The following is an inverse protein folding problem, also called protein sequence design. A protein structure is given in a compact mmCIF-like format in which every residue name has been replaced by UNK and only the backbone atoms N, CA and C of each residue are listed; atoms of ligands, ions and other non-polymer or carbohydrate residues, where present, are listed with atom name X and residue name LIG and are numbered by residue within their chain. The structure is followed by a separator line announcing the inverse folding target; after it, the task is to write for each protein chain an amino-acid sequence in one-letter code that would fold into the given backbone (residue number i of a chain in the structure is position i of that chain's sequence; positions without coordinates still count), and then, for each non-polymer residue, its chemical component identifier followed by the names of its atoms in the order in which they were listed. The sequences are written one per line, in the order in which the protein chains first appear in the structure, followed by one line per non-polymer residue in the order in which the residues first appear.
data_IF_912128124241
#
_entry.id   IF_912128124241
#
_cell.length_a   1.000
_cell.length_b   1.000
_cell.length_c   1.000
_cell.angle_alpha   90.00
_cell.angle_beta   90.00
_cell.angle_gamma   90.00
#
_symmetry.space_group_name_H-M   'P 1'
#
loop_
_entity.id
_entity.type
_entity.pdbx_description
1 polymer ?
#
# COMPACT_ATOMS: atom_id res chain seq x y z
N UNK A 1 21.79 -8.97 -36.45
CA UNK A 1 20.10 -9.41 -36.65
C UNK A 1 20.20 -8.44 -38.00
N UNK A 2 19.35 -9.75 -38.92
CA UNK A 2 18.62 -8.90 -40.06
C UNK A 2 17.40 -8.03 -39.44
N UNK A 3 16.75 -7.17 -40.25
CA UNK A 3 15.53 -7.13 -40.27
C UNK A 3 14.18 -8.46 -40.05
N UNK A 4 14.39 -9.21 -40.87
CA UNK A 4 13.56 -9.81 -39.94
C UNK A 4 13.86 -10.93 -39.11
N UNK A 5 15.07 -10.79 -38.82
CA UNK A 5 14.93 -11.84 -37.40
C UNK A 5 14.72 -10.84 -36.07
N UNK A 6 14.77 -9.33 -36.57
CA UNK A 6 14.23 -8.68 -35.45
C UNK A 6 12.99 -8.37 -35.19
N UNK A 7 12.08 -9.02 -36.09
CA UNK A 7 10.74 -8.50 -36.62
C UNK A 7 10.18 -9.64 -35.69
N UNK A 8 10.77 -11.33 -35.78
CA UNK A 8 10.45 -12.53 -34.97
C UNK A 8 11.29 -12.55 -33.83
N UNK A 9 12.25 -11.97 -33.08
CA UNK A 9 12.42 -11.55 -31.65
C UNK A 9 11.68 -10.43 -31.05
N UNK A 10 10.65 -11.24 -30.10
CA UNK A 10 10.23 -10.27 -29.30
C UNK A 10 11.08 -9.18 -28.47
N UNK A 11 10.45 -7.74 -28.29
CA UNK A 11 11.18 -6.83 -28.02
C UNK A 11 10.49 -7.25 -26.17
N UNK A 12 11.52 -6.78 -25.29
CA UNK A 12 11.08 -6.69 -24.02
C UNK A 12 11.25 -5.26 -23.70
N UNK A 13 10.25 -4.67 -23.11
CA UNK A 13 10.69 -3.38 -22.39
C UNK A 13 10.97 -3.86 -20.77
N UNK A 14 12.21 -3.58 -20.68
CA UNK A 14 13.18 -3.50 -19.47
C UNK A 14 13.10 -1.88 -19.01
N UNK A 15 12.81 -0.91 -19.21
CA UNK A 15 12.56 0.23 -18.81
C UNK A 15 11.12 0.50 -17.67
N UNK A 16 10.52 -0.52 -17.00
CA UNK A 16 9.74 -0.65 -16.56
C UNK A 16 9.46 0.10 -15.25
N UNK A 17 8.98 1.21 -15.06
CA UNK A 17 8.55 2.36 -14.22
C UNK A 17 8.46 1.34 -12.87
N UNK A 18 9.22 1.89 -11.76
CA UNK A 18 9.45 1.51 -10.10
C UNK A 18 8.42 2.71 -9.47
N UNK A 19 7.45 1.69 -8.59
CA UNK A 19 7.24 2.42 -7.30
C UNK A 19 7.45 1.70 -6.17
N UNK A 20 8.26 2.48 -4.85
CA UNK A 20 8.69 2.00 -3.99
C UNK A 20 8.36 2.32 -2.60
N UNK A 21 8.12 1.67 -1.78
CA UNK A 21 7.77 1.88 -0.16
C UNK A 21 8.96 2.93 0.03
N UNK A 22 8.11 3.76 0.87
CA UNK A 22 9.06 5.21 1.46
C UNK A 22 8.84 5.03 3.22
N UNK A 23 8.58 4.00 3.54
CA UNK A 23 7.24 3.86 4.52
C UNK A 23 6.66 5.02 5.16
N UNK A 24 7.40 5.35 6.90
CA UNK A 24 6.47 6.67 7.19
C UNK A 24 7.35 7.76 7.04
N UNK A 25 8.30 7.16 6.03
CA UNK A 25 9.07 8.87 5.81
C UNK A 25 10.59 8.67 6.16
N UNK A 26 10.66 8.26 7.22
CA UNK A 26 11.73 7.61 8.65
C UNK A 26 12.29 8.37 9.71
N UNK A 27 11.23 9.56 9.82
CA UNK A 27 11.54 10.64 11.03
C UNK A 27 10.23 11.71 10.55
N UNK A 28 11.07 12.95 10.65
CA UNK A 28 10.35 14.39 10.02
C UNK A 28 10.85 14.64 8.80
N UNK A 29 9.80 16.05 8.60
CA UNK A 29 9.68 16.62 7.10
C UNK A 29 11.38 16.50 6.30
N UNK A 30 12.68 16.87 7.36
CA UNK A 30 14.22 16.38 6.61
C UNK A 30 14.67 15.15 6.50
N UNK A 31 14.00 14.29 6.91
CA UNK A 31 14.43 12.83 6.74
C UNK A 31 13.80 12.74 5.33
N UNK A 32 12.05 12.81 5.18
CA UNK A 32 11.35 12.27 3.95
C UNK A 32 11.91 13.55 2.66
N UNK A 33 12.46 14.66 2.88
CA UNK A 33 13.55 15.33 1.53
C UNK A 33 14.33 14.79 1.27
N UNK A 34 15.48 14.02 2.64
CA UNK A 34 16.43 13.53 1.74
C UNK A 34 16.29 12.00 1.13
N UNK A 35 15.13 10.82 1.94
CA UNK A 35 14.88 9.79 1.37
C UNK A 35 14.17 10.25 0.05
N UNK A 36 13.44 11.44 -0.09
CA UNK A 36 12.63 11.00 -1.66
C UNK A 36 13.95 11.85 -2.55
N UNK A 37 15.10 12.31 -2.44
CA UNK A 37 16.60 12.59 -3.25
C UNK A 37 16.92 11.00 -3.47
N UNK A 38 16.86 10.59 -2.26
CA UNK A 38 17.53 9.05 -2.90
C UNK A 38 16.74 8.47 -3.97
N UNK A 39 15.67 8.57 -3.34
CA UNK A 39 14.81 7.36 -4.16
C UNK A 39 15.12 8.17 -5.55
N UNK A 40 14.65 9.51 -5.75
CA UNK A 40 14.87 9.93 -7.30
C UNK A 40 16.50 9.44 -7.94
N UNK A 41 17.41 10.04 -6.88
CA UNK A 41 19.18 9.73 -7.75
C UNK A 41 19.24 8.14 -7.83
N UNK A 42 18.24 7.10 -7.44
CA UNK A 42 18.38 6.29 -7.63
C UNK A 42 16.82 5.18 -9.05
N UNK A 43 16.70 6.29 -9.92
CA UNK A 43 15.80 6.01 -10.61
C UNK A 43 14.22 5.15 -10.42
N UNK A 44 14.01 5.65 -9.26
CA UNK A 44 12.49 5.52 -8.83
C UNK A 44 11.28 6.05 -9.37
N UNK A 45 10.38 5.78 -10.27
CA UNK A 45 9.75 6.76 -10.82
C UNK A 45 8.35 6.95 -9.96
N UNK A 46 7.97 6.52 -8.84
CA UNK A 46 7.18 7.02 -7.48
C UNK A 46 7.56 6.52 -6.42
N UNK A 47 6.81 7.09 -5.30
CA UNK A 47 7.07 6.31 -4.04
C UNK A 47 5.43 6.55 -2.86
N UNK A 48 5.93 5.48 -2.58
CA UNK A 48 4.50 5.58 -1.54
C UNK A 48 4.74 5.60 -0.30
N UNK A 49 4.01 6.95 0.76
CA UNK A 49 4.07 7.58 1.89
C UNK A 49 3.40 7.43 2.66
N UNK A 50 3.19 6.65 4.25
CA UNK A 50 2.03 5.63 5.21
C UNK A 50 1.87 7.12 6.20
N UNK A 51 0.74 6.89 6.78
CA UNK A 51 0.11 7.94 8.06
C UNK A 51 0.52 7.03 9.34
N UNK A 52 1.34 6.65 8.90
CA UNK A 52 1.99 5.59 10.71
C UNK A 52 3.30 6.71 11.26
N UNK A 53 3.27 6.57 12.84
CA UNK A 53 4.02 6.86 13.42
C UNK A 53 5.59 6.52 12.88
N UNK A 54 6.00 7.13 12.78
CA UNK A 54 8.17 6.73 12.60
C UNK A 54 8.03 5.87 13.91
N UNK A 55 8.84 5.04 13.96
CA UNK A 55 9.56 3.85 15.33
C UNK A 55 8.27 3.40 15.94
N UNK A 56 7.15 3.65 15.48
CA UNK A 56 5.88 2.28 15.71
C UNK A 56 4.99 1.88 14.65
N UNK A 57 6.21 2.01 13.44
CA UNK A 57 5.46 1.84 12.08
C UNK A 57 5.23 0.00 12.36
N UNK A 58 4.56 -0.44 11.50
CA UNK A 58 3.41 -2.15 12.24
C UNK A 58 3.12 -2.73 10.40
N UNK A 59 3.29 -3.88 9.85
CA UNK A 59 2.73 -3.95 8.64
C UNK A 59 1.43 -3.61 8.91
N UNK A 60 0.78 -3.84 7.18
CA UNK A 60 -0.73 -2.61 7.50
C UNK A 60 -2.05 -4.04 8.72
N UNK A 61 -1.34 -5.41 8.28
CA UNK A 61 -2.36 -6.13 8.83
C UNK A 61 -2.04 -6.80 9.96
N UNK A 62 -1.36 -6.13 11.30
CA UNK A 62 -0.86 -6.41 12.48
C UNK A 62 -1.62 -5.08 13.15
N UNK A 63 -1.96 -5.81 14.48
CA UNK A 63 -2.60 -4.99 15.22
C UNK A 63 -1.74 -3.63 16.16
N UNK A 64 -2.14 -3.17 16.73
CA UNK A 64 -1.38 -2.02 17.25
C UNK A 64 -0.57 -0.61 16.42
N UNK A 65 -1.61 -0.62 15.34
CA UNK A 65 -0.97 0.71 14.18
C UNK A 65 -1.00 1.94 15.69
N UNK A 66 -0.50 2.54 14.87
CA UNK A 66 -0.30 3.94 15.34
C UNK A 66 -0.46 5.04 14.30
N UNK A 67 -1.13 6.06 14.15
CA UNK A 67 -1.09 7.11 13.15
C UNK A 67 -0.59 8.03 13.76
N UNK A 68 0.11 8.98 12.39
CA UNK A 68 0.11 10.95 13.31
C UNK A 68 -1.02 11.35 12.60
N UNK A 69 -1.39 12.05 13.54
CA UNK A 69 -2.61 13.36 12.53
C UNK A 69 -2.34 14.01 11.55
N UNK A 70 -3.54 13.82 10.92
CA UNK A 70 -3.23 14.17 9.34
C UNK A 70 -2.47 15.40 8.79
N UNK A 71 -2.72 16.52 9.64
CA UNK A 71 -1.67 17.69 8.94
C UNK A 71 -0.37 16.98 9.50
N UNK A 72 0.44 16.36 9.98
CA UNK A 72 1.95 15.38 10.34
C UNK A 72 1.92 15.07 8.50
N UNK A 73 1.21 13.91 8.24
CA UNK A 73 0.86 13.26 7.29
C UNK A 73 1.29 14.29 5.74
N UNK A 74 0.60 15.48 5.47
CA UNK A 74 0.28 16.51 5.21
C UNK A 74 1.79 16.66 4.92
N UNK A 75 2.30 17.38 5.89
CA UNK A 75 3.37 17.99 5.67
C UNK A 75 4.62 16.70 5.38
N UNK A 76 4.68 15.73 5.52
CA UNK A 76 5.33 14.39 4.83
C UNK A 76 4.68 14.39 3.19
N UNK A 77 3.94 14.62 2.94
CA UNK A 77 3.59 14.58 1.10
C UNK A 77 3.84 15.65 0.69
N UNK A 78 3.70 17.04 1.11
CA UNK A 78 4.42 18.50 0.80
C UNK A 78 6.20 18.64 0.78
N UNK A 79 6.75 17.82 1.76
CA UNK A 79 7.99 17.82 1.67
C UNK A 79 8.54 16.88 0.51
N UNK A 80 7.95 16.04 0.28
CA UNK A 80 8.07 14.82 -1.13
C UNK A 80 8.27 15.39 -1.84
N UNK A 81 6.64 16.52 -2.26
CA UNK A 81 6.37 17.09 -3.33
C UNK A 81 7.61 18.01 -4.05
N UNK A 82 7.66 18.44 -2.46
CA UNK A 82 9.05 20.07 -2.66
C UNK A 82 10.40 19.64 -3.38
N UNK A 83 10.63 18.47 -2.60
CA UNK A 83 11.95 17.67 -2.93
C UNK A 83 12.05 17.53 -4.49
N UNK A 84 10.84 16.87 -4.61
CA UNK A 84 10.71 16.52 -5.96
C UNK A 84 10.75 17.44 -7.20
N UNK A 85 10.00 18.59 -6.77
CA UNK A 85 10.04 19.88 -7.55
C UNK A 85 11.62 20.51 -7.43
N UNK A 86 12.37 20.70 -6.40
CA UNK A 86 13.52 21.41 -6.33
C UNK A 86 14.71 20.14 -7.02
N UNK A 87 14.15 19.01 -7.60
CA UNK A 87 14.79 18.15 -8.52
C UNK A 87 14.67 18.07 -10.04
N UNK A 88 13.75 18.87 -10.16
CA UNK A 88 12.70 18.59 -11.40
C UNK A 88 12.36 17.63 -12.06
N UNK A 89 11.80 16.94 -11.04
CA UNK A 89 11.53 15.54 -11.29
C UNK A 89 10.23 14.98 -11.36
N UNK A 90 9.59 14.83 -12.22
CA UNK A 90 7.64 14.26 -11.95
C UNK A 90 7.65 12.94 -11.22
N UNK A 91 8.10 13.00 -9.96
CA UNK A 91 8.01 11.86 -9.21
C UNK A 91 6.64 11.34 -8.36
N UNK A 92 5.97 10.52 -8.99
CA UNK A 92 4.44 9.66 -8.51
C UNK A 92 4.36 9.75 -6.92
N UNK A 93 3.81 10.07 -6.23
CA UNK A 93 3.52 9.97 -5.04
C UNK A 93 2.15 9.65 -4.57
N UNK A 94 2.20 8.23 -3.75
CA UNK A 94 1.29 7.70 -3.68
C UNK A 94 1.20 7.86 -2.15
N UNK A 95 -0.28 8.40 -1.26
CA UNK A 95 -0.43 8.42 0.18
C UNK A 95 -1.33 7.22 0.32
N UNK A 96 -0.47 6.85 1.30
CA UNK A 96 -1.26 5.63 2.43
C UNK A 96 -1.90 6.00 3.36
N UNK A 97 -3.17 5.21 3.50
CA UNK A 97 -3.70 5.65 4.71
C UNK A 97 -4.15 4.01 5.40
N UNK A 98 -3.53 3.76 6.98
CA UNK A 98 -3.79 2.93 7.71
C UNK A 98 -4.80 2.89 8.52
N UNK A 99 -5.70 3.99 8.55
CA UNK A 99 -6.69 3.96 9.28
C UNK A 99 -8.07 3.38 9.76
N UNK A 100 -8.21 2.38 8.44
CA UNK A 100 -9.24 1.63 9.19
C UNK A 100 -9.27 0.60 9.80
N UNK A 101 -7.65 0.37 10.27
CA UNK A 101 -7.64 -1.09 11.27
C UNK A 101 -6.25 -0.41 12.52
N UNK A 102 -6.38 1.07 12.31
CA UNK A 102 -5.70 1.36 13.37
C UNK A 102 -6.40 1.41 14.61
N UNK A 103 -5.05 1.08 16.02
CA UNK A 103 -5.87 1.60 17.10
C UNK A 103 -5.52 2.53 17.64
N UNK A 104 -4.68 3.26 17.69
CA UNK A 104 -4.02 4.33 18.31
C UNK A 104 -4.15 5.66 17.22
N UNK A 105 -3.84 7.04 17.63
CA UNK A 105 -3.55 8.31 17.09
C UNK A 105 -2.91 8.48 18.03
N UNK A 106 -1.17 9.40 17.72
CA UNK A 106 -0.44 10.30 18.22
C UNK A 106 -0.65 11.53 18.97
N UNK A 107 -1.55 12.16 18.64
CA UNK A 107 -2.03 12.82 19.21
C UNK A 107 -3.41 14.19 18.77
N UNK A 108 -4.26 14.27 19.29
CA UNK A 108 -5.56 14.54 19.31
C UNK A 108 -5.73 16.10 18.58
N UNK A 109 -4.34 16.66 17.62
CA UNK A 109 -4.44 18.18 17.90
C UNK A 109 -5.27 18.79 16.33
N UNK A 110 -5.22 17.54 15.76
CA UNK A 110 -5.87 18.03 14.60
C UNK A 110 -7.32 17.57 14.58
N UNK A 111 -8.42 18.93 14.24
CA UNK A 111 -10.13 18.65 14.22
C UNK A 111 -10.30 17.70 13.47
N UNK A 112 -9.68 17.19 12.00
CA UNK A 112 -10.33 16.73 11.64
C UNK A 112 -10.26 14.40 12.24
N UNK A 113 -9.47 14.35 13.16
CA UNK A 113 -9.46 13.21 13.54
C UNK A 113 -9.89 12.87 14.47
N UNK A 114 -10.66 14.14 15.62
CA UNK A 114 -11.45 14.02 16.63
C UNK A 114 -12.36 13.40 16.67
N UNK A 115 -13.28 13.34 15.82
CA UNK A 115 -15.00 12.39 15.56
C UNK A 115 -14.59 10.36 15.82
N UNK A 116 -13.23 10.23 15.76
CA UNK A 116 -13.06 8.75 15.84
C UNK A 116 -12.09 9.17 16.87
N UNK A 117 -11.55 9.87 17.72
CA UNK A 117 -10.94 9.60 18.91
C UNK A 117 -12.02 8.66 19.77
N UNK A 118 -11.40 8.05 20.84
CA UNK A 118 -12.10 6.88 21.55
C UNK A 118 -11.90 7.77 23.11
N UNK A 119 -13.05 7.97 23.83
CA UNK A 119 -13.07 8.46 25.09
C UNK A 119 -14.57 7.57 26.03
N UNK A 120 -13.82 7.81 27.24
CA UNK A 120 -14.31 7.43 28.22
C UNK A 120 -15.82 8.37 28.87
N UNK A 121 -16.91 7.84 28.82
CA UNK A 121 -18.30 8.31 28.53
C UNK A 121 -19.00 8.34 30.04
N UNK A 122 -18.46 7.27 30.56
CA UNK A 122 -19.29 7.09 31.79
C UNK A 122 -18.25 6.35 32.81
N UNK A 123 -17.98 7.07 33.97
CA UNK A 123 -16.85 7.07 34.85
C UNK A 123 -16.91 5.40 35.57
N UNK A 124 -18.07 4.96 35.92
CA UNK A 124 -18.57 3.69 36.64
C UNK A 124 -18.01 2.47 35.65
N UNK A 125 -18.35 2.70 34.18
CA UNK A 125 -17.68 1.66 33.11
C UNK A 125 -16.71 2.03 32.27
N UNK A 126 -15.34 2.45 32.50
CA UNK A 126 -14.30 3.02 31.86
C UNK A 126 -13.95 2.41 30.80
N UNK A 127 -14.32 0.95 30.72
CA UNK A 127 -13.71 0.13 29.41
C UNK A 127 -14.98 0.08 28.14
N UNK A 128 -16.04 1.05 28.40
CA UNK A 128 -17.13 1.34 27.71
C UNK A 128 -16.73 2.31 26.83
N UNK A 129 -15.81 2.44 25.90
CA UNK A 129 -15.17 3.52 24.92
C UNK A 129 -16.32 3.45 23.59
N UNK A 130 -16.33 4.83 23.73
CA UNK A 130 -16.94 5.42 22.46
C UNK A 130 -16.55 6.50 21.76
N UNK A 131 -17.16 6.72 20.64
CA UNK A 131 -16.29 7.79 19.62
C UNK A 131 -17.31 9.22 20.03
N UNK A 132 -16.99 10.83 19.85
CA UNK A 132 -17.57 10.99 20.74
C UNK A 132 -19.19 11.47 19.79
N UNK A 133 -19.38 10.89 18.41
CA UNK A 133 -20.54 11.24 17.88
C UNK A 133 -21.45 9.87 18.06
N UNK A 134 -20.76 8.81 18.60
CA UNK A 134 -21.37 7.74 19.22
C UNK A 134 -22.05 7.73 20.77
N UNK A 135 -21.53 9.09 21.72
CA UNK A 135 -21.78 9.22 22.57
C UNK A 135 -22.77 10.23 22.82
N UNK A 136 -23.04 11.01 21.37
CA UNK A 136 -24.04 11.89 21.47
C UNK A 136 -25.17 11.20 21.11
N UNK A 137 -25.34 9.67 19.94
CA UNK A 137 -26.07 8.90 19.92
C UNK A 137 -27.05 8.25 20.60
N UNK A 138 -26.17 8.01 21.99
CA UNK A 138 -26.80 7.14 23.19
C UNK A 138 -27.30 8.74 23.99
N UNK A 139 -26.37 9.70 24.34
CA UNK A 139 -26.98 11.06 25.06
C UNK A 139 -28.57 11.11 24.29
N UNK A 140 -28.78 11.20 22.92
CA UNK A 140 -29.70 11.83 22.28
C UNK A 140 -31.06 10.67 22.57
N UNK A 141 -30.63 9.46 22.32
CA UNK A 141 -31.75 8.54 22.98
C UNK A 141 -32.23 8.52 24.25
N UNK A 142 -31.35 8.77 25.43
CA UNK A 142 -31.61 8.82 27.03
C UNK A 142 -32.40 9.89 27.32
N UNK A 143 -32.23 11.19 26.33
CA UNK A 143 -32.45 12.85 26.78
C UNK A 143 -33.92 12.79 25.98
N UNK A 144 -34.73 12.23 25.26
CA UNK A 144 -35.54 12.78 24.58
C UNK A 144 -36.26 11.28 24.70
N UNK A 145 -37.67 11.34 25.17
CA UNK A 145 -38.48 10.39 25.29
C UNK A 145 -39.39 10.15 23.99
N UNK A 146 -39.90 10.81 23.22
CA UNK A 146 -40.65 10.76 21.56
C UNK A 146 -39.55 10.69 20.31
N UNK A 147 -40.08 9.45 19.96
CA UNK A 147 -39.22 8.53 19.31
C UNK A 147 -39.10 8.91 17.42
N UNK A 148 -40.18 10.38 17.38
CA UNK A 148 -40.01 10.98 16.08
C UNK A 148 -39.13 12.55 16.44
N UNK A 149 -39.05 12.86 17.73
CA UNK A 149 -37.86 13.52 18.12
C UNK A 149 -36.73 12.94 17.69
N UNK A 150 -36.23 11.98 18.59
CA UNK A 150 -35.40 11.20 18.66
C UNK A 150 -34.93 11.25 17.43
N UNK A 151 -35.79 10.46 16.56
CA UNK A 151 -34.79 10.23 14.86
C UNK A 151 -34.58 11.34 13.81
N UNK A 152 -35.49 12.89 14.63
CA UNK A 152 -34.91 14.14 14.18
C UNK A 152 -33.52 14.30 14.22
N UNK A 153 -33.63 14.12 16.02
CA UNK A 153 -32.26 14.97 16.29
C UNK A 153 -30.93 13.86 15.80
N UNK A 154 -30.72 12.81 16.05
CA UNK A 154 -30.28 11.45 15.43
C UNK A 154 -29.44 11.76 13.94
N UNK A 155 -30.65 12.23 13.03
CA UNK A 155 -30.69 12.77 11.57
C UNK A 155 -29.75 13.53 11.48
N UNK A 156 -30.05 14.76 12.47
CA UNK A 156 -29.49 16.33 12.23
C UNK A 156 -27.88 16.36 12.99
N UNK A 157 -27.74 15.24 14.13
CA UNK A 157 -26.78 14.93 14.83
C UNK A 157 -25.40 14.25 13.58
N UNK A 158 -26.18 12.88 13.30
CA UNK A 158 -24.91 11.94 12.62
C UNK A 158 -24.68 12.60 10.80
N UNK A 159 -25.59 13.85 10.38
CA UNK A 159 -25.22 14.48 9.31
C UNK A 159 -23.74 15.62 9.79
N UNK A 160 -23.65 15.87 10.89
CA UNK A 160 -22.93 17.22 11.26
C UNK A 160 -21.83 17.14 12.16
N UNK A 161 -21.74 16.25 13.30
CA UNK A 161 -20.73 16.17 13.82
C UNK A 161 -19.85 15.29 13.77
N UNK A 162 -19.36 14.11 12.87
CA UNK A 162 -18.20 14.11 11.98
C UNK A 162 -17.36 15.13 11.42
N UNK A 163 -17.79 16.18 10.80
CA UNK A 163 -17.29 17.26 10.68
C UNK A 163 -16.88 18.54 11.43
N UNK A 164 -16.96 18.59 12.65
CA UNK A 164 -16.94 19.28 13.48
C UNK A 164 -15.72 18.39 14.57
N UNK A 165 -14.79 19.55 14.60
CA UNK A 165 -14.14 19.49 16.15
C UNK A 165 -14.79 18.91 17.56
N UNK A 166 -14.24 18.22 18.30
CA UNK A 166 -14.70 18.17 19.67
C UNK A 166 -14.99 19.39 20.64
N UNK A 167 -14.69 20.64 20.07
CA UNK A 167 -15.34 22.04 21.23
C UNK A 167 -16.35 22.42 20.24
N UNK A 168 -16.31 22.27 18.93
CA UNK A 168 -17.93 22.67 18.25
C UNK A 168 -18.69 21.56 18.17
N UNK A 169 -18.38 20.44 18.17
CA UNK A 169 -19.45 19.38 18.53
C UNK A 169 -20.27 19.16 19.89
N UNK A 170 -19.52 19.82 20.96
CA UNK A 170 -20.21 20.02 22.08
C UNK A 170 -21.07 21.26 21.92
N UNK A 171 -20.45 22.20 21.49
CA UNK A 171 -21.44 23.43 21.48
C UNK A 171 -22.56 23.12 20.80
N UNK A 172 -22.70 22.44 19.58
CA UNK A 172 -23.32 21.93 19.06
C UNK A 172 -24.52 20.36 20.06
N UNK A 173 -24.53 19.68 20.62
CA UNK A 173 -24.67 18.97 21.36
C UNK A 173 -25.73 20.36 22.59
N UNK A 174 -25.05 21.10 22.65
CA UNK A 174 -25.91 21.70 23.55
C UNK A 174 -27.01 22.73 22.93
N UNK A 175 -26.64 23.21 21.70
CA UNK A 175 -27.82 23.64 20.80
C UNK A 175 -29.15 23.07 20.28
N UNK A 176 -28.62 21.23 20.41
CA UNK A 176 -30.05 20.48 20.62
C UNK A 176 -30.46 20.16 21.49
N UNK A 177 -30.21 20.82 22.71
CA UNK A 177 -30.58 20.72 24.40
C UNK A 177 -30.36 19.06 24.66
N UNK A 178 -29.08 18.36 24.43
CA UNK A 178 -28.61 17.53 25.20
C UNK A 178 -26.93 17.70 25.89
N UNK A 179 -26.35 17.43 26.68
CA UNK A 179 -25.26 17.43 26.73
C UNK A 179 -24.46 15.85 27.11
N UNK A 180 -23.56 15.76 27.43
CA UNK A 180 -22.54 14.32 27.55
C UNK A 180 -21.37 14.21 28.39
N UNK A 181 -20.83 13.72 29.22
CA UNK A 181 -19.85 13.12 29.24
C UNK A 181 -18.80 12.77 28.36
N UNK A 182 -17.66 13.05 28.30
CA UNK A 182 -16.72 12.58 26.95
C UNK A 182 -15.32 12.94 27.67
N UNK A 183 -14.48 12.02 28.14
CA UNK A 183 -13.16 12.14 28.18
C UNK A 183 -12.15 11.23 27.36
N UNK A 184 -11.48 11.93 26.41
CA UNK A 184 -10.50 10.93 25.79
C UNK A 184 -8.98 10.90 26.49
N UNK A 185 -8.78 11.87 27.28
CA UNK A 185 -7.62 11.82 28.00
C UNK A 185 -7.63 10.24 28.82
N UNK A 186 -8.53 10.01 29.35
CA UNK A 186 -8.81 8.93 30.77
C UNK A 186 -8.44 7.78 29.89
N UNK A 187 -8.33 7.49 28.44
CA UNK A 187 -8.48 6.05 28.19
C UNK A 187 -6.66 5.84 27.75
N UNK A 188 -6.09 7.11 27.28
CA UNK A 188 -4.65 7.09 26.74
C UNK A 188 -3.96 5.54 27.28
N UNK A 189 -3.18 5.39 26.22
CA UNK A 189 -2.20 4.14 26.63
C UNK A 189 -1.17 4.79 27.39
N UNK A 190 -0.41 3.70 27.71
CA UNK A 190 0.92 3.85 29.00
C UNK A 190 1.77 4.82 27.87
N UNK A 191 2.02 4.84 26.67
CA UNK A 191 2.87 5.72 25.72
C UNK A 191 2.19 7.23 25.76
N UNK A 192 0.61 7.18 26.03
CA UNK A 192 0.37 8.91 25.76
C UNK A 192 -0.65 8.32 24.63
N UNK A 193 -0.47 7.21 23.94
CA UNK A 193 -1.59 7.42 22.86
C UNK A 193 -2.96 7.83 22.85
N UNK A 194 -3.69 8.39 22.07
CA UNK A 194 -5.05 8.45 21.90
C UNK A 194 -5.44 6.84 21.15
N UNK A 195 -6.97 6.54 21.81
CA UNK A 195 -7.78 5.23 21.07
C UNK A 195 -8.39 5.97 20.19
N UNK A 196 -8.76 5.03 19.26
CA UNK A 196 -9.02 5.44 17.71
C UNK A 196 -9.93 4.25 17.35
N UNK A 197 -10.87 4.99 16.69
CA UNK A 197 -12.12 3.68 16.34
C UNK A 197 -11.86 4.17 14.27
N UNK A 198 -11.23 3.33 13.87
CA UNK A 198 -11.43 3.07 12.36
C UNK A 198 -12.14 2.62 11.88
N UNK A 199 -13.08 3.34 10.67
CA UNK A 199 -14.04 3.48 10.14
C UNK A 199 -13.62 3.88 8.26
N UNK A 200 -14.51 3.25 7.55
CA UNK A 200 -14.55 3.83 6.00
C UNK A 200 -14.65 5.39 6.12
N UNK A 201 -15.47 6.22 6.70
CA UNK A 201 -15.25 7.39 6.72
C UNK A 201 -14.32 8.12 7.49
N UNK A 202 -13.15 7.69 8.18
CA UNK A 202 -12.23 7.99 8.82
C UNK A 202 -10.78 7.92 7.81
N UNK A 203 -11.49 7.00 6.56
CA UNK A 203 -9.61 6.48 5.49
C UNK A 203 -10.39 7.51 4.80
N UNK A 204 -11.80 7.88 4.45
CA UNK A 204 -12.02 8.74 3.25
C UNK A 204 -12.00 10.65 3.19
N UNK A 205 -11.90 10.52 4.81
CA UNK A 205 -11.68 11.88 5.19
C UNK A 205 -10.07 12.56 5.29
N UNK A 206 -9.47 11.53 5.61
CA UNK A 206 -7.86 11.50 5.61
C UNK A 206 -7.26 11.33 4.04
N UNK A 207 -7.84 10.42 3.01
CA UNK A 207 -7.86 10.25 1.91
C UNK A 207 -8.33 11.56 0.56
N UNK A 208 -8.98 12.42 1.53
CA UNK A 208 -9.15 13.41 0.91
C UNK A 208 -8.67 14.93 1.10
N UNK A 209 -8.06 14.88 1.99
CA UNK A 209 -6.57 15.49 2.38
C UNK A 209 -5.36 15.22 2.00
N UNK A 210 -5.28 14.29 1.66
CA UNK A 210 -4.25 13.48 1.10
C UNK A 210 -3.91 13.93 -0.37
N UNK A 211 -4.72 13.39 -0.71
CA UNK A 211 -5.36 13.96 -2.50
C UNK A 211 -5.32 15.30 -3.05
N UNK A 212 -5.05 16.36 -1.86
CA UNK A 212 -4.46 17.78 -2.17
C UNK A 212 -3.13 17.99 -3.08
N UNK A 213 -2.37 16.53 -2.23
CA UNK A 213 -0.82 16.66 -3.08
C UNK A 213 -0.76 15.59 -3.71
N UNK A 214 -1.59 13.90 -2.75
CA UNK A 214 -0.61 12.75 -3.68
C UNK A 214 -1.56 12.50 -5.41
N UNK A 215 -0.45 11.97 -6.28
CA UNK A 215 -1.14 11.55 -7.27
C UNK A 215 -2.14 10.41 -7.09
N UNK A 216 -1.97 9.59 -6.10
CA UNK A 216 -2.84 8.23 -5.91
C UNK A 216 -2.58 7.52 -4.41
N UNK A 217 -3.95 7.58 -3.87
CA UNK A 217 -4.25 7.27 -2.90
C UNK A 217 -4.53 5.65 -2.61
N UNK A 218 -3.98 5.57 -1.51
CA UNK A 218 -4.07 3.49 -0.90
C UNK A 218 -4.71 3.75 0.17
N UNK A 219 -5.77 2.87 0.68
CA UNK A 219 -6.10 2.38 1.71
C UNK A 219 -6.09 1.16 1.99
N UNK A 220 -5.48 0.78 3.55
CA UNK A 220 -4.79 -0.85 3.61
C UNK A 220 -6.03 -1.22 4.30
N UNK A 221 -6.19 -2.21 3.58
CA UNK A 221 -7.27 -3.31 3.66
C UNK A 221 -7.30 -4.42 4.47
N UNK A 222 -7.79 -5.24 5.60
CA UNK A 222 -7.73 -6.17 6.48
C UNK A 222 -8.28 -7.10 5.80
N UNK A 223 -8.56 -7.73 4.31
CA UNK A 223 -9.69 -8.43 3.96
C UNK A 223 -9.79 -7.88 2.54
N UNK A 224 -9.79 -8.80 1.56
CA UNK A 224 -9.75 -9.01 0.05
C UNK A 224 -11.71 -8.77 0.06
N UNK A 225 -11.80 -7.48 0.25
CA UNK A 225 -13.15 -6.70 0.28
C UNK A 225 -13.73 -5.87 -0.61
N UNK A 226 -14.54 -6.02 -2.13
CA UNK A 226 -14.76 -5.17 -3.04
C UNK A 226 -16.06 -4.25 -2.68
N UNK A 227 -16.80 -4.41 -1.71
CA UNK A 227 -17.50 -3.18 -0.83
C UNK A 227 -16.94 -2.29 -0.14
N UNK A 228 -15.94 -2.73 0.91
CA UNK A 228 -15.01 -1.83 0.97
C UNK A 228 -14.01 -0.99 -0.15
N UNK A 229 -13.26 -1.45 -0.83
CA UNK A 229 -13.08 -0.77 -1.74
C UNK A 229 -13.65 0.01 -2.08
N UNK A 230 -14.92 -0.19 -3.07
CA UNK A 230 -15.95 0.38 -3.73
C UNK A 230 -16.55 1.95 -2.68
N UNK A 231 -16.79 1.36 -1.63
CA UNK A 231 -16.93 2.71 -0.67
C UNK A 231 -15.86 3.81 -0.13
N UNK A 232 -14.83 3.30 -0.54
CA UNK A 232 -13.55 4.58 -0.24
C UNK A 232 -13.14 4.69 -1.66
N UNK A 233 -13.03 4.61 -2.56
CA UNK A 233 -13.51 5.07 -3.89
C UNK A 233 -14.88 5.67 -4.35
N UNK A 234 -15.80 5.75 -3.87
CA UNK A 234 -16.82 6.34 -4.09
C UNK A 234 -17.12 7.38 -3.01
N UNK A 235 -16.62 7.37 -2.12
CA UNK A 235 -15.93 8.30 -0.96
C UNK A 235 -15.16 9.68 -1.68
N UNK A 236 -13.81 9.33 -1.90
CA UNK A 236 -12.90 9.86 -2.41
C UNK A 236 -13.22 10.66 -3.63
N UNK A 237 -14.52 9.93 -5.13
CA UNK A 237 -14.37 10.37 -6.19
C UNK A 237 -15.49 11.44 -6.10
N UNK A 238 -16.78 11.16 -4.68
CA UNK A 238 -17.69 12.59 -4.43
C UNK A 238 -17.29 13.48 -4.49
N UNK A 239 -15.62 13.82 -3.97
CA UNK A 239 -15.20 15.26 -4.19
C UNK A 239 -14.24 15.29 -5.09
N UNK A 240 -13.31 14.48 -5.21
CA UNK A 240 -12.08 14.32 -6.62
C UNK A 240 -12.28 13.46 -7.27
N UNK A 241 -13.63 13.38 -8.59
CA UNK A 241 -13.73 12.52 -9.90
C UNK A 241 -12.42 11.70 -10.21
N UNK A 242 -11.60 12.64 -10.72
CA UNK A 242 -10.22 11.97 -11.31
C UNK A 242 -9.30 11.47 -10.63
N UNK A 243 -9.24 11.45 -8.84
CA UNK A 243 -8.20 10.55 -8.27
C UNK A 243 -7.87 9.50 -8.28
N UNK A 244 -6.96 8.87 -9.07
CA UNK A 244 -6.23 7.84 -8.65
C UNK A 244 -6.24 7.11 -7.50
N UNK A 245 -6.42 5.81 -7.79
CA UNK A 245 -6.80 5.02 -6.39
C UNK A 245 -5.44 3.73 -6.87
N UNK A 246 -4.52 3.16 -5.94
CA UNK A 246 -3.96 1.88 -5.60
C UNK A 246 -4.30 1.39 -4.50
N UNK A 247 -4.32 -0.31 -4.91
CA UNK A 247 -4.68 -1.58 -3.72
C UNK A 247 -3.95 -2.39 -4.21
N UNK A 248 -3.38 -3.19 -2.61
CA UNK A 248 -2.50 -4.12 -1.92
C UNK A 248 -3.42 -5.10 -2.39
N UNK A 249 -2.99 -6.17 -3.13
CA UNK A 249 -3.70 -7.61 -3.44
C UNK A 249 -2.74 -8.83 -2.23
N UNK A 250 -3.24 -8.01 -1.10
CA UNK A 250 -2.24 -8.69 0.09
C UNK A 250 -2.09 -10.18 0.08
N UNK A 251 -0.95 -10.32 -0.09
CA UNK A 251 -0.36 -11.94 0.30
C UNK A 251 -0.48 -12.56 1.63
N UNK A 252 -1.22 -11.66 2.62
CA UNK A 252 -1.80 -11.57 3.81
C UNK A 252 -2.92 -12.39 3.72
N UNK A 253 -3.41 -11.93 3.04
CA UNK A 253 -5.22 -12.25 2.72
C UNK A 253 -5.21 -13.93 2.42
N UNK A 254 -5.82 -14.54 3.29
CA UNK A 254 -6.49 -16.19 3.09
C UNK A 254 -7.54 -16.06 1.32
N UNK A 255 -6.72 -16.11 0.61
CA UNK A 255 -7.84 -15.98 -0.54
C UNK A 255 -8.91 -17.02 -0.98
N UNK A 256 -8.89 -18.39 -0.47
CA UNK A 256 -9.28 -19.54 -0.54
C UNK A 256 -10.53 -19.53 0.91
N UNK A 257 -10.06 -18.61 1.55
CA UNK A 257 -10.86 -18.03 2.69
C UNK A 257 -11.63 -17.40 2.73
N UNK A 258 -11.96 -16.50 1.76
CA UNK A 258 -12.12 -15.19 1.32
C UNK A 258 -13.52 -14.95 1.54
N UNK A 259 -14.71 -16.38 1.05
CA UNK A 259 -15.34 -16.66 0.83
C UNK A 259 -16.40 -16.30 -0.84
N UNK A 260 -14.91 -15.63 -1.79
CA UNK A 260 -15.45 -15.37 -2.86
C UNK A 260 -15.16 -16.93 -3.82
N UNK A 261 -15.83 -16.90 -4.78
CA UNK A 261 -15.32 -18.26 -5.89
C UNK A 261 -14.35 -18.03 -6.59
N UNK A 262 -13.94 -18.75 -7.66
CA UNK A 262 -13.02 -18.95 -8.11
C UNK A 262 -13.04 -17.63 -9.28
N UNK A 263 -14.11 -17.71 -9.72
CA UNK A 263 -14.71 -16.41 -10.87
C UNK A 263 -14.41 -15.04 -10.65
N UNK A 264 -14.45 -15.07 -8.80
CA UNK A 264 -14.52 -13.84 -8.70
C UNK A 264 -13.60 -13.52 -7.87
N UNK A 265 -12.71 -14.49 -7.56
CA UNK A 265 -11.20 -14.40 -7.71
C UNK A 265 -10.83 -13.48 -8.80
N UNK A 266 -10.66 -14.36 -9.90
CA UNK A 266 -10.40 -14.24 -10.95
C UNK A 266 -10.73 -12.87 -11.74
N UNK A 267 -11.97 -12.34 -11.15
CA UNK A 267 -12.38 -11.05 -11.65
C UNK A 267 -11.95 -9.59 -10.97
N UNK A 268 -11.24 -10.13 -9.81
CA UNK A 268 -11.00 -8.85 -8.55
C UNK A 268 -10.40 -7.87 -9.30
N UNK A 269 -8.63 -8.41 -9.97
CA UNK A 269 -8.44 -7.31 -10.67
C UNK A 269 -9.14 -6.29 -11.15
N UNK A 270 -9.76 -7.10 -12.53
CA UNK A 270 -10.67 -6.28 -13.35
C UNK A 270 -11.67 -5.12 -12.67
N UNK A 271 -12.01 -6.36 -12.00
CA UNK A 271 -13.17 -5.24 -11.02
C UNK A 271 -12.97 -3.64 -9.98
N UNK A 272 -11.89 -4.34 -9.32
CA UNK A 272 -10.92 -2.81 -8.89
C UNK A 272 -11.01 -1.65 -10.18
N UNK A 273 -10.43 -2.46 -10.79
CA UNK A 273 -9.73 -0.93 -12.29
C UNK A 273 -11.00 -0.66 -12.56
N UNK A 274 -12.16 -0.51 -12.70
CA UNK A 274 -13.69 -0.65 -12.79
C UNK A 274 -14.05 0.71 -12.13
N UNK A 275 -13.08 0.64 -10.45
CA UNK A 275 -13.71 1.52 -9.33
C UNK A 275 -12.39 2.64 -9.24
N UNK A 276 -11.44 2.72 -10.15
CA UNK A 276 -10.34 3.57 -10.57
C UNK A 276 -9.69 3.14 -9.97
N UNK A 277 -8.90 1.69 -9.58
CA UNK A 277 -7.58 1.79 -8.57
C UNK A 277 -7.10 0.79 -10.38
N UNK A 278 -5.96 2.27 -10.22
CA UNK A 278 -5.25 2.03 -12.11
C UNK A 278 -4.31 1.23 -11.54
N UNK A 279 -3.40 1.43 -10.19
CA UNK A 279 -2.20 1.01 -9.70
C UNK A 279 -2.79 -0.88 -8.67
N UNK A 280 -2.25 -2.00 -9.08
CA UNK A 280 -2.65 -2.96 -8.21
C UNK A 280 -1.48 -3.71 -7.75
N UNK A 281 -1.26 -3.92 -6.62
CA UNK A 281 0.30 -4.85 -6.60
C UNK A 281 0.20 -6.08 -5.15
N UNK A 282 0.65 -6.71 -5.84
CA UNK A 282 0.89 -8.36 -4.90
C UNK A 282 2.05 -7.98 -3.95
N UNK A 283 2.54 -7.46 -2.91
CA UNK A 283 3.60 -6.48 -1.83
C UNK A 283 4.48 -8.08 -1.85
N UNK A 284 4.23 -9.31 -1.58
CA UNK A 284 5.34 -10.16 -1.08
C UNK A 284 5.02 -11.28 -2.46
N UNK A 285 4.68 -11.08 -3.45
CA UNK A 285 4.79 -12.45 -4.10
C UNK A 285 5.87 -12.64 -4.59
N UNK A 286 7.09 -11.99 -4.85
CA UNK A 286 8.87 -12.51 -5.05
C UNK A 286 8.69 -13.65 -4.04
N UNK A 287 8.92 -12.82 -2.71
CA UNK A 287 9.39 -13.49 -1.30
C UNK A 287 8.32 -14.95 -1.18
N UNK A 288 6.91 -15.07 -1.47
CA UNK A 288 6.58 -16.08 -1.41
C UNK A 288 6.89 -16.96 -2.54
N UNK A 289 6.73 -16.59 -3.86
CA UNK A 289 7.74 -17.36 -5.18
C UNK A 289 9.14 -17.85 -4.82
N UNK A 290 10.00 -17.65 -4.41
CA UNK A 290 11.18 -18.04 -4.20
C UNK A 290 11.57 -18.74 -2.77
N UNK A 291 10.75 -18.31 -1.80
CA UNK A 291 10.27 -19.82 -0.87
C UNK A 291 10.04 -20.58 -0.89
N UNK A 292 9.04 -20.98 -1.89
CA UNK A 292 8.55 -22.00 -2.37
C UNK A 292 9.18 -22.97 -3.16
N UNK A 293 10.22 -22.38 -4.21
CA UNK A 293 10.42 -22.96 -5.09
C UNK A 293 11.95 -23.49 -4.42
N UNK A 294 12.68 -22.68 -3.48
CA UNK A 294 13.52 -23.12 -2.84
C UNK A 294 13.35 -24.44 -1.58
N UNK A 295 12.30 -24.44 -1.33
CA UNK A 295 11.87 -25.24 -0.46
C UNK A 295 11.77 -26.29 -1.07
N UNK A 296 11.21 -26.64 -2.28
CA UNK A 296 10.46 -27.59 -3.51
C UNK A 296 11.90 -28.14 -3.83
N UNK A 297 12.78 -27.29 -3.88
CA UNK A 297 13.91 -27.81 -4.76
C UNK A 297 15.09 -28.82 -3.80
N UNK A 298 14.93 -27.91 -2.49
CA UNK A 298 16.01 -28.49 -1.10
C UNK A 298 15.48 -29.35 -0.72
N UNK A 299 14.16 -29.74 -0.95
CA UNK A 299 13.54 -31.30 -0.39
C UNK A 299 14.02 -32.49 -1.22
N UNK A 300 13.69 -32.09 -2.60
CA UNK A 300 13.72 -32.78 -4.00
C UNK A 300 15.24 -33.38 -4.31
N UNK A 301 16.24 -32.24 -3.95
CA UNK A 301 17.43 -32.51 -4.76
C UNK A 301 18.36 -33.67 -3.71
N UNK A 302 18.17 -33.83 -2.81
CA UNK A 302 18.19 -34.87 -1.59
C UNK A 302 17.85 -36.26 -2.14
N UNK A 303 16.80 -36.51 -3.00
CA UNK A 303 16.26 -37.65 -2.97
C UNK A 303 16.89 -38.24 -4.70
N UNK A 304 16.91 -37.14 -5.97
CA UNK A 304 17.89 -38.26 -6.73
C UNK A 304 19.04 -37.10 -7.42
N UNK A 305 19.06 -36.38 -6.61
CA UNK A 305 20.77 -35.41 -6.75
C UNK A 305 20.47 -34.57 -8.28
N UNK A 306 21.08 -34.70 -8.71
CA UNK A 306 21.25 -33.87 -10.35
C UNK A 306 19.77 -34.35 -11.33
N UNK A 307 19.48 -35.22 -10.87
CA UNK A 307 18.11 -35.63 -11.93
C UNK A 307 17.05 -34.52 -11.43
N UNK A 308 16.87 -33.89 -10.55
CA UNK A 308 15.83 -33.50 -9.74
C UNK A 308 16.23 -31.52 -10.13
N UNK A 309 17.10 -31.49 -10.31
CA UNK A 309 17.84 -30.35 -10.96
C UNK A 309 17.42 -30.56 -12.27
N UNK A 310 17.85 -31.19 -13.12
CA UNK A 310 17.15 -31.71 -14.58
C UNK A 310 15.77 -31.58 -14.53
N UNK A 311 14.77 -32.48 -13.95
CA UNK A 311 13.61 -32.13 -14.12
C UNK A 311 12.99 -30.77 -13.75
N UNK A 312 12.78 -30.51 -12.40
CA UNK A 312 12.29 -29.39 -12.01
C UNK A 312 12.71 -27.82 -12.35
N UNK A 313 14.36 -27.67 -12.58
CA UNK A 313 14.50 -26.33 -13.22
C UNK A 313 14.92 -26.72 -14.53
N UNK A 314 15.82 -27.22 -15.38
CA UNK A 314 16.40 -27.08 -16.64
C UNK A 314 15.25 -27.48 -17.62
N UNK A 315 14.63 -28.67 -17.25
CA UNK A 315 13.53 -29.20 -18.33
C UNK A 315 12.15 -28.20 -18.22
N UNK A 316 12.13 -27.66 -17.19
CA UNK A 316 10.65 -26.80 -16.83
C UNK A 316 11.33 -25.41 -17.55
N UNK A 317 12.75 -24.66 -17.83
CA UNK A 317 13.07 -23.42 -18.36
C UNK A 317 12.88 -23.87 -19.72
N UNK A 318 13.28 -24.80 -20.22
CA UNK A 318 13.26 -25.29 -21.41
C UNK A 318 11.74 -25.57 -22.22
N UNK A 319 10.75 -25.98 -20.99
CA UNK A 319 9.37 -25.81 -21.60
C UNK A 319 8.86 -24.29 -21.61
N UNK A 320 9.14 -23.97 -20.86
CA UNK A 320 8.87 -22.72 -20.31
C UNK A 320 9.35 -21.52 -21.22
N UNK A 321 10.72 -21.56 -22.28
CA UNK A 321 11.24 -20.80 -23.09
C UNK A 321 12.06 -19.80 -22.14
N UNK A 322 12.09 -19.87 -20.85
CA UNK A 322 12.67 -19.39 -19.74
C UNK A 322 14.29 -18.65 -20.53
N UNK A 323 14.56 -17.28 -20.26
CA UNK A 323 15.72 -16.76 -21.07
C UNK A 323 17.09 -17.32 -20.67
N UNK A 324 17.33 -17.03 -19.13
CA UNK A 324 18.29 -17.18 -18.10
C UNK A 324 18.78 -18.94 -18.37
N UNK A 325 17.92 -20.12 -18.73
CA UNK A 325 18.45 -21.41 -19.33
C UNK A 325 19.82 -20.98 -20.57
N UNK A 326 19.68 -19.99 -20.89
CA UNK A 326 21.13 -19.50 -21.73
C UNK A 326 21.80 -18.42 -20.69
N UNK A 327 22.02 -18.68 -19.71
CA UNK A 327 22.69 -17.33 -18.48
C UNK A 327 23.98 -16.72 -18.96
N UNK A 328 24.69 -17.25 -19.94
CA UNK A 328 25.81 -16.54 -20.36
C UNK A 328 25.28 -15.13 -21.60
N UNK A 329 24.41 -15.41 -22.05
CA UNK A 329 23.90 -14.89 -23.53
C UNK A 329 22.95 -13.79 -22.37
N UNK A 330 22.07 -14.26 -21.47
CA UNK A 330 21.30 -13.69 -20.81
C UNK A 330 21.92 -12.55 -19.69
N UNK A 331 23.11 -12.91 -19.11
CA UNK A 331 24.34 -11.57 -18.85
C UNK A 331 24.85 -11.08 -19.26
N UNK A 332 24.59 -10.73 -20.71
CA UNK A 332 25.33 -9.97 -21.98
C UNK A 332 26.43 -9.98 -21.91
N UNK A 333 26.98 -11.31 -21.83
CA UNK A 333 28.52 -11.55 -22.21
C UNK A 333 29.19 -11.49 -23.86
N UNK A 334 28.17 -11.53 -24.69
CA UNK A 334 27.87 -11.33 -26.06
C UNK A 334 27.89 -9.62 -26.44
N UNK A 335 27.34 -8.91 -25.35
CA UNK A 335 27.96 -7.49 -25.39
C UNK A 335 29.21 -7.13 -24.70
N UNK A 336 29.70 -7.34 -23.60
CA UNK A 336 30.93 -7.32 -23.03
C UNK A 336 31.99 -7.90 -24.33
N UNK A 337 31.77 -8.77 -24.84
CA UNK A 337 32.91 -9.35 -25.95
C UNK A 337 32.78 -8.21 -27.31
N UNK A 338 31.65 -7.71 -27.63
CA UNK A 338 31.73 -6.42 -28.51
C UNK A 338 32.30 -5.27 -27.93
N UNK A 339 32.25 -4.88 -26.79
CA UNK A 339 32.88 -3.54 -26.05
C UNK A 339 34.36 -3.93 -26.53
N UNK A 340 35.03 -5.38 -26.01
CA UNK A 340 36.11 -5.61 -26.08
C UNK A 340 37.04 -5.45 -27.62
N UNK A 341 36.21 -6.19 -28.49
CA UNK A 341 36.33 -6.05 -29.95
C UNK A 341 36.55 -4.54 -30.17
N UNK A 342 35.40 -3.37 -29.73
CA UNK A 342 35.38 -1.97 -30.22
C UNK A 342 36.52 -1.22 -29.54
N UNK A 343 37.39 -2.15 -28.15
CA UNK A 343 38.10 -0.65 -27.49
C UNK A 343 39.86 -1.35 -27.95
N UNK A 344 39.97 -2.91 -28.52
CA UNK A 344 40.81 -3.12 -28.97
C UNK A 344 41.17 -2.98 -30.07
N UNK A 345 42.24 -2.03 -30.93
CA UNK A 345 43.24 -2.18 -32.11
C UNK A 345 43.55 -3.72 -32.84
N UNK A 346 44.09 -4.73 -32.14
CA UNK A 346 44.56 -5.87 -32.02
C UNK A 346 43.97 -7.08 -31.98
N UNK A 347 44.23 -8.03 -32.61
CA UNK A 347 43.16 -9.54 -32.54
C UNK A 347 43.07 -9.99 -31.06
N UNK A 348 42.31 -9.46 -30.40
CA UNK A 348 42.09 -10.23 -28.90
C UNK A 348 42.08 -11.66 -28.73
N UNK A 349 43.27 -12.30 -27.89
CA UNK A 349 42.48 -13.87 -28.11
C UNK A 349 42.07 -14.06 -26.59
N UNK A 350 41.80 -13.28 -26.00
CA UNK A 350 40.95 -13.82 -24.80
C UNK A 350 38.97 -13.56 -25.17
N UNK A 351 38.80 -14.15 -26.27
CA UNK A 351 37.41 -14.24 -26.51
C UNK A 351 36.72 -15.17 -26.01
N UNK A 352 35.23 -14.76 -25.28
CA UNK A 352 34.88 -16.43 -24.99
C UNK A 352 34.03 -17.06 -26.66
N UNK A 353 35.46 -17.69 -27.19
CA UNK A 353 35.43 -19.12 -28.08
C UNK A 353 34.36 -19.16 -27.93
N UNK A 354 33.20 -18.91 -29.20
CA UNK A 354 31.84 -19.83 -29.50
C UNK A 354 32.41 -21.30 -29.83
N UNK A 355 33.99 -21.56 -29.80
CA UNK A 355 34.11 -23.04 -29.98
C UNK A 355 34.65 -23.62 -28.70
N UNK A 356 33.29 -24.24 -28.28
CA UNK A 356 33.14 -24.09 -26.14
C UNK A 356 32.11 -23.67 -25.22
N UNK A 357 31.76 -23.04 -26.40
CA UNK A 357 30.39 -22.38 -25.29
C UNK A 357 29.28 -23.51 -25.20
N UNK A 358 29.55 -23.54 -22.99
CA UNK A 358 28.11 -24.70 -23.35
C UNK A 358 26.64 -24.76 -23.78
N UNK A 359 26.42 -23.50 -23.67
CA UNK A 359 25.33 -22.98 -23.76
C UNK A 359 24.45 -23.32 -25.47
N UNK A 360 25.30 -23.83 -26.26
CA UNK A 360 25.51 -24.08 -27.93
C UNK A 360 24.41 -26.06 -27.75
N UNK A 361 24.94 -26.80 -26.87
CA UNK A 361 24.01 -28.07 -26.35
C UNK A 361 22.44 -27.18 -25.87
N UNK A 362 22.22 -26.19 -25.50
CA UNK A 362 20.64 -25.94 -25.63
C UNK A 362 19.69 -25.90 -26.64
N UNK A 363 20.87 -25.35 -28.26
CA UNK A 363 20.07 -25.53 -29.21
C UNK A 363 19.16 -26.44 -29.93
N UNK A 364 20.06 -28.14 -29.49
CA UNK A 364 19.79 -29.06 -30.30
C UNK A 364 19.39 -30.28 -29.49
N UNK A 365 18.90 -30.09 -28.62
CA UNK A 365 18.40 -31.40 -27.68
C UNK A 365 16.98 -31.38 -28.12
N UNK A 366 16.92 -33.24 -28.85
CA UNK A 366 15.84 -33.63 -29.17
C UNK A 366 14.82 -34.40 -27.17
N UNK A 367 13.80 -33.94 -27.43
CA UNK A 367 13.10 -34.44 -25.79
C UNK A 367 13.65 -34.80 -24.83
#
# INVERSE_FOLDING_TARGET
MSAQERKDTPRIDYLTPIIADADAGFGGVTSVMKLTKAFIEAGVSGIHIEDQKAGAKKCGHLGGKVLVNTKEQMQRLYAARLQADVMGCDLVIVARTDSYSAAFLDTNIDPLDHPYILGVVDEEYPDNLMTFPEAGEKAIAETFVNESRINKMLKVWNANCTNMSLKEAREFAKELGFELKFDWEACRSDEGYYKIKGTLDYCVKRGRKFAEVADLLWMETPKPDLKLAKGFADGIHAVKPDQMLAYNLSPSFNWDASGMNEEEIAAFIPSLGKMGYCWQFITLAGFHLNALMCEIFSREIGTQNMMRYVELIQRAERRENVAQLKHQKWSGVDLRDKEVELSSPFNVGTKANQDGCTESQFGNAKL
#
